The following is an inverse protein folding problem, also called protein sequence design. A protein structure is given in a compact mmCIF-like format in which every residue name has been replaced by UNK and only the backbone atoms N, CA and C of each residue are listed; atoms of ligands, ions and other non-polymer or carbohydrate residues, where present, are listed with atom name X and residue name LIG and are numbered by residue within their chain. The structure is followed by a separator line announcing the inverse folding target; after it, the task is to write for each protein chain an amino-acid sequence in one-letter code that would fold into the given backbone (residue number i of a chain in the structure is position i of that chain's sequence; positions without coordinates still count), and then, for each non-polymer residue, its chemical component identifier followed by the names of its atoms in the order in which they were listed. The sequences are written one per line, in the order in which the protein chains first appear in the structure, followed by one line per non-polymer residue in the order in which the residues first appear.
data_IF_892829914792
#
_entry.id   IF_892829914792
#
_cell.length_a   1.000
_cell.length_b   1.000
_cell.length_c   1.000
_cell.angle_alpha   90.00
_cell.angle_beta   90.00
_cell.angle_gamma   90.00
#
_symmetry.space_group_name_H-M   'P 1'
#
loop_
_entity.id
_entity.type
_entity.pdbx_description
1 polymer ?
#
# COMPACT_ATOMS: atom_id res chain seq x y z
N UNK A 1 -1.50 -4.87 15.89
CA UNK A 1 -0.95 -6.19 16.42
C UNK A 1 0.13 -6.57 15.70
N UNK A 2 -0.65 -7.21 13.94
CA UNK A 2 0.83 -7.50 13.15
C UNK A 2 1.95 -7.08 12.67
N UNK A 3 1.52 -5.73 12.69
CA UNK A 3 2.11 -4.66 11.50
C UNK A 3 3.76 -3.97 13.29
N UNK A 4 2.88 -3.88 14.16
CA UNK A 4 3.93 -3.41 15.14
C UNK A 4 4.93 -4.73 16.12
N UNK A 5 4.76 -5.84 16.15
CA UNK A 5 5.40 -7.00 15.93
C UNK A 5 6.24 -7.81 14.64
N UNK A 6 6.02 -7.14 13.85
CA UNK A 6 6.94 -7.71 12.64
C UNK A 6 8.15 -7.34 13.25
N UNK A 7 9.84 -8.22 12.79
CA UNK A 7 10.48 -8.06 13.05
C UNK A 7 11.22 -6.80 12.46
N UNK A 8 12.17 -6.27 12.50
CA UNK A 8 12.83 -5.66 11.37
C UNK A 8 13.76 -6.60 11.16
N UNK A 9 14.23 -6.06 9.16
CA UNK A 9 15.07 -6.41 8.48
C UNK A 9 16.05 -5.31 8.10
N UNK A 10 17.26 -5.75 7.67
CA UNK A 10 18.21 -4.65 6.95
C UNK A 10 17.88 -4.26 6.12
N UNK A 11 17.97 -3.30 4.95
CA UNK A 11 18.21 -3.10 4.01
C UNK A 11 18.79 -3.72 3.14
N UNK A 12 20.03 -3.73 3.47
CA UNK A 12 21.00 -4.95 3.06
C UNK A 12 19.99 -6.85 3.08
N UNK A 13 19.31 -7.39 3.64
CA UNK A 13 19.19 -8.43 3.83
C UNK A 13 17.79 -8.26 2.78
N UNK A 14 16.74 -7.39 3.15
CA UNK A 14 15.60 -6.75 2.16
C UNK A 14 15.79 -7.34 0.46
N UNK A 15 17.33 -6.60 0.54
CA UNK A 15 17.79 -6.23 -1.01
C UNK A 15 17.62 -7.36 -1.70
N UNK A 16 18.65 -8.49 -0.74
CA UNK A 16 19.36 -10.08 -1.05
C UNK A 16 17.71 -10.94 -1.22
N UNK A 17 16.72 -10.76 -0.11
CA UNK A 17 15.83 -11.20 -0.12
C UNK A 17 15.00 -10.85 -1.74
N UNK A 18 14.90 -9.48 -1.64
CA UNK A 18 14.14 -9.24 -3.10
C UNK A 18 14.47 -9.76 -4.69
N UNK A 19 16.15 -9.70 -4.22
CA UNK A 19 16.96 -9.75 -5.42
C UNK A 19 16.86 -8.33 -6.29
N UNK A 20 16.75 -7.20 -5.65
CA UNK A 20 16.78 -6.35 -6.18
C UNK A 20 17.54 -5.02 -4.99
N UNK A 21 18.41 -4.15 -5.83
CA UNK A 21 19.42 -3.25 -4.68
C UNK A 21 18.56 -2.52 -4.42
N UNK A 22 18.38 -2.26 -3.03
CA UNK A 22 18.01 -0.89 -2.39
C UNK A 22 19.38 -0.28 -1.11
N UNK A 23 19.26 0.89 -1.63
CA UNK A 23 20.24 1.68 -0.92
C UNK A 23 19.53 2.89 0.26
N UNK A 24 20.39 3.23 1.54
CA UNK A 24 19.68 3.98 2.27
C UNK A 24 19.16 5.54 1.38
N UNK A 25 20.61 5.88 0.55
CA UNK A 25 20.29 6.92 -0.14
C UNK A 25 19.43 7.02 -1.42
N UNK A 26 18.75 6.05 -1.33
CA UNK A 26 17.73 6.05 -2.48
C UNK A 26 16.50 5.33 -2.16
N UNK A 27 15.77 6.81 -2.59
CA UNK A 27 14.22 6.68 -2.31
C UNK A 27 13.52 5.60 -3.31
N UNK A 28 12.80 4.51 -2.72
CA UNK A 28 11.49 4.09 -3.58
C UNK A 28 10.42 4.12 -3.32
N UNK A 29 9.79 3.50 -4.18
CA UNK A 29 8.01 3.14 -4.30
C UNK A 29 7.70 2.12 -4.14
N UNK A 30 6.77 1.06 -3.12
CA UNK A 30 5.70 0.45 -3.36
C UNK A 30 4.68 0.71 -4.35
N UNK A 31 4.49 -0.09 -5.77
CA UNK A 31 3.37 -0.01 -6.33
C UNK A 31 2.50 -1.09 -6.15
N UNK A 32 1.30 -1.10 -5.58
CA UNK A 32 0.10 -1.89 -5.43
C UNK A 32 -1.41 -1.70 -6.03
N UNK A 33 -1.54 -1.87 -7.04
CA UNK A 33 -2.85 -1.33 -7.86
C UNK A 33 -4.00 -2.68 -7.93
N UNK A 34 -4.99 -2.82 -7.24
CA UNK A 34 -6.33 -3.44 -7.79
C UNK A 34 -7.06 -3.28 -8.84
N UNK A 35 -7.67 -4.01 -9.63
CA UNK A 35 -8.74 -4.12 -9.83
C UNK A 35 -10.22 -3.53 -9.42
N UNK A 36 -10.81 -2.57 -9.73
CA UNK A 36 -12.57 -2.42 -9.37
C UNK A 36 -13.13 -3.34 -9.77
N UNK A 37 -14.02 -3.95 -9.51
CA UNK A 37 -15.08 -4.70 -10.85
C UNK A 37 -15.83 -3.87 -11.45
N UNK A 38 -16.49 -2.46 -11.16
CA UNK A 38 -17.19 -1.68 -11.44
C UNK A 38 -16.51 -1.06 -12.68
N UNK A 39 -14.68 -1.60 -12.73
CA UNK A 39 -14.24 -0.55 -13.76
C UNK A 39 -13.23 -1.63 -14.33
N UNK A 40 -13.52 -2.54 -14.48
CA UNK A 40 -12.52 -3.76 -14.67
C UNK A 40 -11.63 -3.52 -15.77
N UNK A 41 -13.21 -3.19 -17.07
CA UNK A 41 -12.65 -2.80 -17.80
C UNK A 41 -11.13 -1.72 -18.14
N UNK A 42 -11.34 -0.91 -17.29
CA UNK A 42 -10.18 -0.12 -17.19
C UNK A 42 -8.97 -0.37 -16.26
N UNK A 43 -9.05 -1.34 -15.83
CA UNK A 43 -7.72 -1.59 -15.15
C UNK A 43 -6.39 -2.18 -15.55
N UNK A 44 -6.37 -2.49 -17.04
CA UNK A 44 -4.99 -2.14 -17.69
C UNK A 44 -4.61 -0.64 -17.88
N UNK A 45 -5.37 0.11 -18.41
CA UNK A 45 -4.93 1.68 -18.58
C UNK A 45 -4.92 2.15 -17.21
N UNK A 46 -5.77 1.87 -16.21
CA UNK A 46 -4.97 2.23 -14.91
C UNK A 46 -3.66 2.01 -14.29
N UNK A 47 -3.79 0.76 -14.62
CA UNK A 47 -1.88 0.35 -13.96
C UNK A 47 -0.58 0.85 -15.24
N UNK A 48 -1.29 0.92 -16.20
CA UNK A 48 -0.15 1.42 -17.27
C UNK A 48 -0.21 2.95 -17.20
N UNK A 49 -0.70 3.58 -16.96
CA UNK A 49 -1.14 5.08 -16.56
C UNK A 49 0.10 5.17 -15.19
N UNK A 50 0.16 4.15 -14.51
CA UNK A 50 0.71 4.94 -13.16
C UNK A 50 2.46 4.17 -13.73
N UNK A 51 2.71 3.23 -14.01
CA UNK A 51 3.84 2.62 -14.46
C UNK A 51 4.16 3.67 -15.30
N UNK A 52 3.80 3.61 -16.24
CA UNK A 52 4.14 4.69 -17.46
C UNK A 52 4.70 6.10 -16.96
N UNK A 53 4.19 6.55 -16.31
CA UNK A 53 4.51 8.19 -14.89
C UNK A 53 5.41 7.77 -14.29
N UNK A 54 5.22 6.71 -13.20
CA UNK A 54 6.73 6.02 -12.49
C UNK A 54 8.25 6.11 -13.51
N UNK A 55 8.07 5.14 -14.62
CA UNK A 55 9.08 4.84 -15.43
C UNK A 55 9.58 6.39 -15.93
N UNK A 56 8.82 7.05 -16.54
CA UNK A 56 9.29 8.77 -16.90
C UNK A 56 10.11 9.51 -15.99
N UNK A 57 9.44 9.10 -14.63
CA UNK A 57 10.53 10.19 -13.49
C UNK A 57 11.37 9.36 -13.32
N UNK A 58 11.92 8.14 -14.06
CA UNK A 58 12.70 7.34 -13.21
C UNK A 58 12.59 6.84 -11.37
N UNK A 59 11.54 6.74 -11.01
CA UNK A 59 11.57 6.41 -9.94
C UNK A 59 11.63 4.69 -10.15
N UNK A 60 12.42 4.78 -8.93
CA UNK A 60 12.82 3.33 -8.30
C UNK A 60 11.52 2.63 -7.72
N UNK A 61 10.89 1.39 -8.40
CA UNK A 61 9.95 1.22 -7.81
C UNK A 61 9.59 -0.73 -7.65
N UNK A 62 9.07 -0.59 -6.51
CA UNK A 62 8.91 -2.81 -6.47
C UNK A 62 7.38 -2.44 -6.47
N UNK A 63 6.79 -3.42 -7.64
CA UNK A 63 5.58 -3.63 -7.89
C UNK A 63 5.27 -4.77 -7.76
N UNK A 64 4.26 -4.81 -7.09
CA UNK A 64 3.40 -6.21 -6.41
C UNK A 64 2.28 -6.67 -6.89
N UNK A 65 1.94 -8.14 -7.25
CA UNK A 65 0.70 -8.51 -8.40
C UNK A 65 -0.53 -8.10 -8.08
N UNK A 66 -1.49 -7.70 -8.32
CA UNK A 66 -2.87 -7.66 -7.90
C UNK A 66 -3.43 -8.98 -7.15
N UNK A 67 -4.41 -8.92 -6.35
CA UNK A 67 -5.17 -9.99 -6.07
C UNK A 67 -5.62 -10.59 -7.11
N UNK A 68 -6.56 -11.69 -7.06
CA UNK A 68 -7.44 -12.25 -8.23
C UNK A 68 -8.70 -11.53 -8.34
N UNK A 69 -9.02 -10.56 -8.04
CA UNK A 69 -10.23 -9.74 -8.35
C UNK A 69 -10.72 -9.51 -10.20
N UNK A 70 -11.99 -9.91 -10.01
CA UNK A 70 -11.98 -9.42 -11.70
C UNK A 70 -11.55 -8.23 -12.17
N UNK A 71 -10.83 -8.19 -13.79
CA UNK A 71 -9.85 -7.47 -14.31
C UNK A 71 -8.51 -7.21 -13.76
N UNK A 72 -8.08 -8.25 -12.97
CA UNK A 72 -6.68 -8.78 -12.44
C UNK A 72 -5.60 -8.96 -13.59
N UNK A 73 -6.25 -9.55 -14.57
CA UNK A 73 -5.82 -10.09 -16.08
C UNK A 73 -4.95 -9.06 -16.69
N UNK A 74 -5.96 -7.84 -16.71
CA UNK A 74 -5.66 -6.17 -17.65
C UNK A 74 -4.40 -6.28 -16.63
N UNK A 75 -4.89 -5.24 -15.16
CA UNK A 75 -3.66 -4.83 -14.52
C UNK A 75 -1.96 -6.26 -14.79
N UNK A 76 -1.87 -7.79 -14.46
CA UNK A 76 -1.11 -7.99 -15.02
C UNK A 76 -0.13 -7.68 -16.64
N UNK A 77 -0.87 -7.55 -17.35
CA UNK A 77 -0.83 -7.14 -18.35
C UNK A 77 0.08 -5.97 -18.48
N UNK A 78 -0.44 -5.11 -18.26
CA UNK A 78 0.06 -3.89 -17.70
C UNK A 78 1.08 -4.02 -17.44
N UNK A 79 1.81 -4.50 -16.16
CA UNK A 79 2.47 -4.53 -15.64
C UNK A 79 3.73 -5.56 -16.66
N UNK A 80 3.89 -6.61 -17.25
CA UNK A 80 4.35 -7.13 -17.75
C UNK A 80 5.05 -6.49 -19.23
N UNK A 81 4.15 -4.99 -19.56
CA UNK A 81 4.99 -4.12 -20.30
C UNK A 81 5.87 -3.44 -19.92
N UNK A 82 6.35 -3.63 -18.64
CA UNK A 82 7.66 -3.11 -17.75
C UNK A 82 8.50 -4.09 -17.60
N UNK A 83 8.77 -5.20 -17.58
CA UNK A 83 9.41 -6.03 -17.32
C UNK A 83 10.95 -5.76 -17.15
N UNK A 84 11.30 -4.94 -18.18
CA UNK A 84 12.71 -4.73 -18.99
C UNK A 84 13.21 -3.28 -18.27
N UNK A 85 12.26 -2.23 -17.27
CA UNK A 85 12.47 -1.46 -16.56
C UNK A 85 13.57 -1.68 -15.54
N UNK A 86 15.02 -1.42 -15.62
CA UNK A 86 16.28 -1.90 -14.66
C UNK A 86 15.35 -1.41 -13.51
N UNK A 87 14.88 -0.49 -13.33
CA UNK A 87 14.95 0.01 -12.06
C UNK A 87 13.32 -0.29 -10.96
N UNK A 88 12.83 -0.95 -11.85
CA UNK A 88 11.28 -1.77 -11.69
C UNK A 88 12.05 -2.85 -11.08
N UNK A 89 11.54 -3.38 -10.04
CA UNK A 89 11.24 -4.86 -9.16
C UNK A 89 9.76 -5.09 -8.65
N UNK A 90 9.63 -6.53 -9.89
CA UNK A 90 8.61 -6.84 -10.28
C UNK A 90 8.46 -8.59 -9.65
N UNK A 91 6.98 -8.37 -8.27
CA UNK A 91 7.46 -9.83 -7.24
C UNK A 91 5.66 -9.83 -7.81
N UNK A 92 5.28 -11.21 -7.65
CA UNK A 92 4.03 -11.68 -7.34
C UNK A 92 3.48 -11.64 -6.64
N UNK A 93 3.97 -12.08 -5.07
CA UNK A 93 3.91 -12.22 -3.77
C UNK A 93 4.80 -12.02 -3.20
N UNK A 94 4.87 -11.60 -2.25
CA UNK A 94 5.86 -11.22 -1.13
C UNK A 94 5.56 -11.93 0.36
N UNK A 95 6.04 -12.61 0.71
CA UNK A 95 5.62 -12.69 2.44
C UNK A 95 5.81 -11.20 3.20
N UNK A 96 5.00 -11.78 3.91
CA UNK A 96 4.24 -10.63 5.06
C UNK A 96 5.39 -9.50 5.60
N UNK A 97 6.62 -10.60 6.34
CA UNK A 97 7.92 -9.57 7.15
C UNK A 97 8.98 -9.29 5.93
N UNK A 98 8.86 -9.62 4.74
CA UNK A 98 9.19 -8.71 3.67
C UNK A 98 8.36 -7.42 2.95
N UNK A 99 7.31 -7.43 3.12
CA UNK A 99 6.07 -6.93 2.62
C UNK A 99 6.43 -5.34 3.73
N UNK A 100 6.33 -5.55 4.86
CA UNK A 100 6.06 -4.44 6.29
C UNK A 100 7.18 -3.95 6.00
N UNK A 101 8.42 -4.66 5.71
CA UNK A 101 9.62 -4.15 6.18
C UNK A 101 9.83 -3.63 4.49
N UNK A 102 9.61 -3.39 3.75
CA UNK A 102 9.57 -2.80 2.39
C UNK A 102 8.56 -1.53 2.31
N UNK A 103 7.58 -1.65 3.63
CA UNK A 103 6.99 -0.22 3.50
C UNK A 103 7.45 0.38 4.44
N UNK A 104 8.13 -0.22 5.66
CA UNK A 104 9.00 1.07 6.74
C UNK A 104 10.31 1.53 5.75
N UNK A 105 10.42 1.03 4.67
CA UNK A 105 11.59 2.06 4.16
C UNK A 105 11.41 2.45 2.76
N UNK A 106 9.77 1.86 2.39
CA UNK A 106 9.65 3.06 1.16
C UNK A 106 9.46 4.22 1.03
N UNK A 107 9.23 5.16 0.23
CA UNK A 107 9.15 6.87 0.24
C UNK A 107 7.77 7.01 0.20
N UNK A 108 7.26 6.10 -0.75
CA UNK A 108 5.63 5.99 -0.90
C UNK A 108 4.80 4.52 -0.90
N UNK A 109 4.12 4.15 -0.81
CA UNK A 109 3.05 3.59 -1.37
C UNK A 109 1.96 4.03 -2.49
N UNK A 110 1.88 3.34 -3.54
CA UNK A 110 1.45 4.37 -4.15
C UNK A 110 0.19 3.01 -5.52
N UNK A 111 -0.72 3.61 -5.41
CA UNK A 111 -1.46 2.85 -6.39
C UNK A 111 -3.12 2.53 -5.64
N UNK A 112 -3.95 1.74 -5.66
CA UNK A 112 -5.31 2.04 -4.82
C UNK A 112 -5.47 0.53 -3.40
N UNK A 113 -4.23 -0.21 -3.28
CA UNK A 113 -4.27 -1.18 -2.21
C UNK A 113 -4.92 -0.32 -0.93
N UNK A 114 -5.43 -1.25 0.09
CA UNK A 114 -6.08 -1.13 1.19
C UNK A 114 -4.93 -0.68 2.60
N UNK A 115 -4.03 -1.19 2.05
CA UNK A 115 -2.58 -1.33 2.97
C UNK A 115 -1.92 0.23 2.59
N UNK A 116 -2.34 0.96 1.78
CA UNK A 116 -2.40 2.47 1.65
C UNK A 116 -3.03 3.17 2.68
N UNK A 117 -4.28 2.54 3.10
CA UNK A 117 -5.00 3.23 4.29
C UNK A 117 -4.51 2.43 5.45
N UNK A 118 -5.00 1.26 5.77
CA UNK A 118 -4.88 0.36 6.81
C UNK A 118 -3.53 0.51 7.76
N UNK A 119 -2.14 0.36 7.13
CA UNK A 119 -0.65 0.33 7.20
C UNK A 119 -0.30 1.16 7.06
N UNK A 120 0.21 2.19 6.37
CA UNK A 120 0.87 2.90 6.17
C UNK A 120 0.57 4.22 6.98
N UNK A 121 -0.41 4.44 7.95
CA UNK A 121 -0.88 5.70 8.78
C UNK A 121 0.42 4.98 10.38
N UNK A 122 0.15 3.83 10.34
CA UNK A 122 0.80 3.56 11.93
C UNK A 122 2.29 3.68 11.39
N UNK A 123 2.71 3.40 10.17
CA UNK A 123 4.44 3.51 10.00
C UNK A 123 4.88 4.49 9.74
N UNK A 124 3.68 5.57 9.20
CA UNK A 124 4.09 7.11 8.63
C UNK A 124 4.67 7.15 7.52
N UNK A 125 4.18 5.92 6.31
CA UNK A 125 4.40 6.25 5.36
C UNK A 125 3.74 7.05 4.60
N UNK A 126 3.39 8.09 3.25
CA UNK A 126 2.50 8.83 2.63
C UNK A 126 2.10 7.43 1.64
N UNK A 127 0.64 7.60 0.99
CA UNK A 127 0.47 7.15 0.54
C UNK A 127 -0.26 7.74 -0.82
N UNK A 128 -0.24 7.40 -1.97
CA UNK A 128 -1.07 7.91 -3.63
C UNK A 128 -2.15 6.36 -3.45
N UNK A 129 -3.56 7.34 -3.35
CA UNK A 129 -4.39 6.46 -4.17
C UNK A 129 -4.80 6.79 -5.06
N UNK A 130 -4.96 6.16 -5.96
CA UNK A 130 -4.93 6.22 -7.62
C UNK A 130 -6.27 5.55 -7.78
N UNK A 131 -7.40 6.78 -8.22
CA UNK A 131 -8.81 5.87 -8.10
C UNK A 131 -9.64 5.93 -7.13
N UNK A 132 -10.59 4.93 -7.43
CA UNK A 132 -11.87 5.33 -6.70
C UNK A 132 -12.01 4.26 -5.45
N UNK A 133 -11.07 3.19 -5.93
CA UNK A 133 -11.47 1.59 -5.16
C UNK A 133 -11.77 1.63 -3.30
N UNK A 134 -10.64 2.87 -2.98
CA UNK A 134 -10.53 3.34 -1.52
C UNK A 134 -11.45 4.88 -1.11
N UNK A 135 -12.44 4.87 -2.04
CA UNK A 135 -12.99 6.46 -1.94
C UNK A 135 -14.08 6.21 -0.63
N UNK A 136 -14.45 7.10 0.14
CA UNK A 136 -15.16 6.75 1.57
C UNK A 136 -14.81 5.88 2.65
N UNK A 137 -13.73 5.50 2.51
CA UNK A 137 -13.16 4.84 3.85
C UNK A 137 -12.43 5.66 4.63
N UNK A 138 -12.73 5.78 5.92
CA UNK A 138 -11.41 6.54 6.65
C UNK A 138 -9.81 5.95 7.15
N UNK A 139 -9.05 7.40 6.63
CA UNK A 139 -8.42 7.69 6.44
C UNK A 139 -7.34 8.56 6.93
N UNK A 140 -5.66 8.50 7.13
CA UNK A 140 -5.61 9.65 7.89
C UNK A 140 -4.54 10.33 6.97
N UNK A 141 -4.19 11.89 7.09
CA UNK A 141 -3.87 12.89 6.60
C UNK A 141 -2.35 12.05 6.05
N UNK A 142 -1.91 10.88 6.11
CA UNK A 142 -0.63 10.65 5.21
C UNK A 142 -1.14 9.69 3.53
N UNK A 143 -2.58 10.16 3.03
CA UNK A 143 -3.14 9.16 2.02
C UNK A 143 -3.04 10.40 1.01
N UNK A 144 -3.08 10.92 -0.32
CA UNK A 144 -3.08 11.86 -1.01
C UNK A 144 -4.19 10.94 -2.20
N UNK A 145 -5.59 11.24 -2.26
CA UNK A 145 -6.40 10.94 -2.92
C UNK A 145 -6.38 11.49 -4.48
N UNK A 146 -6.10 10.60 -5.49
CA UNK A 146 -6.14 11.49 -6.84
C UNK A 146 -6.79 10.71 -8.26
N UNK A 147 -7.37 10.96 -8.58
CA UNK A 147 -7.80 10.57 -9.91
C UNK A 147 -6.63 9.72 -10.68
N UNK A 148 -7.34 8.84 -11.80
CA UNK A 148 -6.45 8.37 -12.49
C UNK A 148 -5.78 8.78 -13.65
N UNK A 149 -5.19 10.24 -13.33
CA UNK A 149 -5.22 11.21 -14.50
C UNK A 149 -3.30 11.47 -14.55
N UNK A 150 -2.83 11.30 -15.44
CA UNK A 150 -1.24 11.77 -15.72
C UNK A 150 -0.65 12.52 -15.22
N UNK A 151 -1.67 13.72 -15.40
CA UNK A 151 -0.80 15.72 -14.68
C UNK A 151 -0.79 15.74 -13.64
N UNK A 152 -1.73 14.90 -12.92
CA UNK A 152 -2.30 15.32 -11.53
C UNK A 152 -1.37 14.12 -10.36
N UNK A 153 -1.06 12.98 -11.24
CA UNK A 153 -0.52 11.77 -10.81
C UNK A 153 1.43 12.00 -10.18
N UNK A 154 1.75 13.14 -12.14
CA UNK A 154 3.20 13.79 -11.93
C UNK A 154 3.22 14.29 -10.87
N UNK A 155 2.56 15.62 -10.80
CA UNK A 155 2.41 16.41 -9.38
C UNK A 155 2.62 15.72 -8.57
N UNK A 156 1.74 14.76 -8.02
CA UNK A 156 1.43 14.09 -6.68
C UNK A 156 2.93 13.67 -6.65
N UNK A 157 3.68 13.07 -7.31
CA UNK A 157 5.21 12.02 -7.01
C UNK A 157 5.78 13.35 -7.09
N UNK A 158 5.91 14.64 -7.42
CA UNK A 158 7.05 15.27 -7.59
C UNK A 158 6.46 15.96 -5.67
N UNK A 159 5.73 15.91 -5.75
CA UNK A 159 5.39 16.62 -4.29
C UNK A 159 6.17 15.52 -2.91
N UNK A 160 5.76 14.10 -3.52
CA UNK A 160 6.04 13.05 -2.37
C UNK A 160 7.48 13.61 -2.46
N UNK A 161 8.41 13.41 -3.40
CA UNK A 161 9.68 13.45 -3.83
C UNK A 161 10.10 15.01 -2.85
N UNK A 162 9.69 15.75 -3.19
CA UNK A 162 10.01 17.02 -2.37
C UNK A 162 10.13 16.33 -1.06
N UNK A 163 11.29 16.43 -0.14
CA UNK A 163 11.63 16.19 1.24
C UNK A 163 10.93 17.34 2.44
N UNK A 164 10.34 18.82 1.88
CA UNK A 164 9.70 19.39 2.89
C UNK A 164 8.40 18.77 2.51
N UNK A 165 7.70 18.77 2.16
CA UNK A 165 6.21 18.03 1.40
C UNK A 165 6.36 16.58 2.28
N UNK A 166 7.36 16.13 2.12
CA UNK A 166 7.27 14.46 2.89
C UNK A 166 7.12 14.70 3.52
N UNK A 167 8.33 15.35 5.09
CA UNK A 167 8.13 15.55 5.99
C UNK A 167 6.84 16.18 7.20
N UNK A 168 6.13 16.78 6.01
CA UNK A 168 4.73 17.31 6.69
C UNK A 168 3.85 16.18 6.51
N UNK A 169 4.02 15.28 5.64
CA UNK A 169 2.89 14.16 5.49
C UNK A 169 3.22 12.82 6.43
N UNK A 170 4.13 12.54 6.22
CA UNK A 170 4.80 11.39 6.91
C UNK A 170 5.03 11.25 8.15
N UNK A 171 3.71 11.42 8.56
CA UNK A 171 3.29 11.39 10.55
C UNK A 171 2.53 9.91 10.83
N UNK A 172 3.12 9.43 11.62
CA UNK A 172 2.56 8.19 12.35
C UNK A 172 1.30 8.52 12.81
N UNK A 173 0.33 7.92 12.26
CA UNK A 173 -1.57 8.02 12.94
C UNK A 173 -2.09 6.68 13.28
N UNK A 174 -2.46 6.86 14.57
CA UNK A 174 -3.26 5.58 15.32
C UNK A 174 -4.79 5.66 15.28
N UNK A 175 -5.30 5.86 14.11
CA UNK A 175 -6.66 6.20 13.83
C UNK A 175 -7.56 4.51 13.34
N UNK A 176 -6.55 3.55 13.51
CA UNK A 176 -7.04 2.55 13.87
C UNK A 176 -6.66 1.95 14.60
N UNK A 177 -5.91 2.64 15.69
CA UNK A 177 -6.06 1.70 17.03
C UNK A 177 -4.17 1.19 17.24
N UNK A 178 -3.89 1.22 18.54
CA UNK A 178 -2.52 0.87 18.57
C UNK A 178 -1.37 0.05 18.84
N UNK A 179 -2.32 -1.18 18.12
CA UNK A 179 -1.60 -2.04 17.61
C UNK A 179 -1.77 -3.18 18.48
N UNK A 180 -2.76 -3.05 20.04
CA UNK A 180 -2.80 -3.73 20.87
C UNK A 180 -4.48 -4.68 21.04
N UNK A 181 -5.23 -4.45 19.41
CA UNK A 181 -6.36 -5.06 19.52
C UNK A 181 -6.75 -6.49 19.83
N UNK A 182 -5.54 -7.36 19.81
CA UNK A 182 -5.45 -9.27 20.17
C UNK A 182 -5.89 -9.35 21.47
N UNK A 183 -5.28 -8.06 22.32
CA UNK A 183 -5.35 -7.79 24.02
C UNK A 183 -6.63 -7.48 24.85
N UNK A 184 -7.32 -6.65 23.88
CA UNK A 184 -8.77 -5.93 24.11
C UNK A 184 -9.57 -7.05 23.82
N UNK A 185 -9.75 -8.04 22.47
CA UNK A 185 -10.42 -8.77 22.37
C UNK A 185 -10.56 -9.84 23.15
N UNK A 186 -9.18 -10.78 23.87
CA UNK A 186 -9.46 -11.62 24.53
C UNK A 186 -10.00 -11.13 26.13
N UNK A 187 -9.58 -9.75 26.52
CA UNK A 187 -10.06 -9.55 27.86
C UNK A 187 -11.58 -9.36 27.71
N UNK A 188 -12.28 -8.67 26.64
CA UNK A 188 -14.03 -9.19 26.25
C UNK A 188 -14.37 -9.91 26.05
N UNK A 189 -13.66 -11.27 25.12
CA UNK A 189 -14.32 -12.65 25.10
C UNK A 189 -14.52 -13.28 26.75
N UNK A 190 -13.00 -12.79 27.52
CA UNK A 190 -12.78 -13.20 29.00
C UNK A 190 -13.85 -12.84 29.88
N UNK A 191 -14.62 -11.87 29.60
CA UNK A 191 -15.46 -10.98 30.63
C UNK A 191 -17.36 -11.51 30.27
N UNK A 192 -17.16 -12.10 29.02
CA UNK A 192 -18.43 -11.98 28.44
C UNK A 192 -19.11 -13.66 29.36
N UNK A 193 -20.63 -13.09 29.54
CA UNK A 193 -21.38 -14.15 29.88
C UNK A 193 -21.86 -15.05 28.82
N UNK A 194 -21.93 -15.90 28.52
CA UNK A 194 -22.68 -17.06 27.55
C UNK A 194 -24.40 -16.73 28.24
N UNK A 195 -24.86 -16.45 27.64
CA UNK A 195 -26.46 -16.12 27.66
C UNK A 195 -27.50 -15.73 26.65
N UNK A 196 -29.14 -16.28 26.91
CA UNK A 196 -29.91 -16.01 25.60
C UNK A 196 -29.64 -14.23 24.60
N UNK A 197 -29.46 -13.74 25.52
CA UNK A 197 -29.36 -12.33 24.98
C UNK A 197 -28.25 -12.05 23.54
N UNK A 198 -26.78 -12.85 23.92
CA UNK A 198 -25.73 -13.10 23.29
C UNK A 198 -26.23 -13.96 21.55
N UNK A 199 -27.22 -14.49 21.98
CA UNK A 199 -27.56 -15.56 20.48
C UNK A 199 -28.67 -14.41 20.29
N UNK A 200 -29.49 -14.41 20.54
CA UNK A 200 -30.12 -13.05 19.67
C UNK A 200 -29.34 -12.03 19.04
N UNK A 201 -29.04 -12.15 18.05
CA UNK A 201 -28.96 -10.80 17.46
C UNK A 201 -29.79 -9.73 16.90
N UNK A 202 -30.30 -8.66 17.48
CA UNK A 202 -31.14 -7.82 16.89
C UNK A 202 -30.05 -7.08 15.86
N UNK A 203 -30.73 -6.93 15.11
CA UNK A 203 -30.29 -6.22 13.91
C UNK A 203 -30.68 -4.79 13.84
N UNK A 204 -29.71 -3.70 14.39
CA UNK A 204 -29.92 -2.41 14.67
C UNK A 204 -30.30 -1.80 13.01
#
# INVERSE_FOLDING_TARGET
DRLRNEKKITLNDLSKKIQFNLNKNEKYFVCIQHSLSSEFKKSYDQMYLTLNCLKKMKIKTIIIYPNSDAGSSGIISAISRFKNVKYFCIKKNLPRNIFVNLLRNARCLIGNSSAGILETPFLGLPSINVGNRQLKRNHANNTIFIPSDKKILIKTISMINNDRFYKKIAKKSNIFGLGNSSNKIIKVLKSIKINKKLFNKEII
#
